data_IF_263234438396
#
_entry.id   IF_263234438396
#
_cell.length_a   1.000
_cell.length_b   1.000
_cell.length_c   1.000
_cell.angle_alpha   90.00
_cell.angle_beta   90.00
_cell.angle_gamma   90.00
#
_symmetry.space_group_name_H-M   'P 1'
#
loop_
_entity.id
_entity.type
_entity.pdbx_description
1 polymer ?
#
# COMPACT_ATOMS: atom_id res chain seq x y z
N UNK A 1 22.63 -9.19 -25.62
CA UNK A 1 22.39 -7.50 -25.17
C UNK A 1 22.92 -6.92 -26.29
N UNK A 2 22.60 -5.66 -27.30
CA UNK A 2 22.90 -4.69 -27.76
C UNK A 2 21.94 -3.30 -27.38
N UNK A 3 23.04 -2.24 -27.70
CA UNK A 3 23.02 -0.84 -27.91
C UNK A 3 22.17 -0.35 -28.69
N UNK A 4 20.76 0.52 -28.50
CA UNK A 4 20.15 0.85 -29.24
C UNK A 4 20.42 2.15 -29.72
N UNK A 5 20.86 2.91 -30.58
CA UNK A 5 21.21 4.38 -30.31
C UNK A 5 20.37 5.18 -31.89
N UNK A 6 19.81 5.91 -31.16
CA UNK A 6 19.55 6.82 -32.77
C UNK A 6 20.21 8.10 -32.65
N UNK A 7 20.61 8.30 -34.04
CA UNK A 7 21.31 9.37 -34.45
C UNK A 7 20.19 10.14 -35.06
N UNK A 8 19.96 11.54 -33.96
CA UNK A 8 19.23 12.30 -34.55
C UNK A 8 20.32 14.07 -34.79
N UNK A 9 20.17 14.44 -36.09
CA UNK A 9 21.00 15.44 -35.97
C UNK A 9 20.55 16.89 -35.86
N UNK A 10 20.66 17.21 -35.07
CA UNK A 10 19.97 18.61 -34.68
C UNK A 10 19.58 19.89 -35.90
N UNK A 11 20.36 19.50 -36.69
CA UNK A 11 20.58 20.35 -38.33
C UNK A 11 19.98 19.70 -39.44
N UNK A 12 19.32 18.43 -39.52
CA UNK A 12 18.84 17.44 -40.59
C UNK A 12 17.59 17.87 -40.99
N UNK A 13 16.68 18.82 -40.16
CA UNK A 13 15.32 18.57 -39.94
C UNK A 13 14.43 17.72 -39.75
N UNK A 14 13.31 17.67 -39.27
CA UNK A 14 12.72 16.64 -38.30
C UNK A 14 12.50 15.25 -38.87
N UNK A 15 13.15 14.76 -40.25
CA UNK A 15 12.64 14.14 -40.82
C UNK A 15 13.81 12.72 -40.95
N UNK A 16 14.84 13.09 -40.38
CA UNK A 16 15.60 11.76 -40.08
C UNK A 16 16.32 11.82 -39.20
N UNK A 17 15.53 10.55 -38.65
CA UNK A 17 15.80 9.81 -37.07
C UNK A 17 16.36 8.31 -37.40
N UNK A 18 17.98 7.78 -37.50
CA UNK A 18 17.77 6.75 -37.56
C UNK A 18 18.75 6.34 -36.26
N UNK A 19 18.04 4.85 -36.30
CA UNK A 19 18.27 3.85 -35.04
C UNK A 19 19.56 2.82 -35.73
N UNK A 20 20.77 3.08 -34.65
CA UNK A 20 21.66 1.85 -35.12
C UNK A 20 22.01 1.37 -34.03
N UNK A 21 22.03 -0.27 -34.28
CA UNK A 21 22.35 -1.15 -33.36
C UNK A 21 23.62 -1.55 -32.96
N UNK A 22 24.47 -1.71 -31.94
CA UNK A 22 25.65 -2.47 -32.01
C UNK A 22 25.63 -3.07 -30.38
N UNK A 23 26.60 -4.19 -30.98
CA UNK A 23 26.39 -5.50 -29.63
C UNK A 23 28.09 -5.33 -29.35
N UNK A 24 28.58 -5.30 -27.76
CA UNK A 24 29.35 -4.84 -27.56
C UNK A 24 29.97 -6.38 -27.16
N UNK A 25 30.76 -6.51 -28.18
CA UNK A 25 32.16 -7.71 -27.35
C UNK A 25 33.02 -7.78 -26.56
N UNK A 26 32.66 -7.99 -25.49
CA UNK A 26 33.27 -7.70 -23.67
C UNK A 26 32.98 -6.86 -23.42
N UNK A 27 32.33 -6.50 -21.94
CA UNK A 27 32.57 -5.50 -21.02
C UNK A 27 33.08 -4.40 -21.07
N UNK A 28 34.86 -4.30 -22.05
CA UNK A 28 35.68 -3.65 -21.87
C UNK A 28 35.71 -2.66 -23.52
N UNK A 29 34.93 -3.21 -24.10
CA UNK A 29 34.57 -1.52 -25.36
C UNK A 29 33.54 -0.86 -24.69
N UNK A 30 34.16 0.45 -24.74
CA UNK A 30 33.20 1.72 -24.16
C UNK A 30 31.97 1.42 -25.37
N UNK A 31 30.58 1.55 -24.29
CA UNK A 31 29.27 2.36 -25.10
C UNK A 31 29.20 3.48 -26.01
N UNK A 32 30.42 4.41 -25.52
CA UNK A 32 31.10 5.78 -26.02
C UNK A 32 31.78 5.01 -27.73
N UNK A 33 32.12 4.16 -28.07
CA UNK A 33 32.71 4.36 -29.46
C UNK A 33 31.99 4.57 -30.60
N UNK A 34 30.73 4.52 -30.77
CA UNK A 34 29.73 5.12 -31.73
C UNK A 34 29.15 6.82 -31.08
N UNK A 35 29.24 6.77 -30.12
CA UNK A 35 28.85 8.35 -29.49
C UNK A 35 29.98 9.55 -29.88
N UNK A 36 31.35 8.57 -29.46
CA UNK A 36 32.85 9.16 -30.05
C UNK A 36 32.65 9.56 -31.33
N UNK A 37 31.98 8.36 -31.87
CA UNK A 37 32.81 8.96 -33.34
C UNK A 37 31.80 9.55 -33.99
N UNK A 38 30.77 9.59 -34.09
CA UNK A 38 29.51 10.40 -33.82
C UNK A 38 29.23 11.61 -33.40
N UNK A 39 30.06 12.28 -32.23
CA UNK A 39 29.46 13.11 -31.06
C UNK A 39 28.26 12.86 -30.20
N UNK A 40 28.75 12.73 -29.13
CA UNK A 40 27.86 12.74 -27.94
C UNK A 40 26.82 13.64 -27.68
N UNK A 41 26.61 14.94 -28.58
CA UNK A 41 25.21 15.70 -28.66
C UNK A 41 24.61 15.17 -29.80
N UNK A 42 24.80 14.45 -30.71
CA UNK A 42 23.51 13.86 -31.82
C UNK A 42 23.32 12.52 -31.77
N UNK A 43 23.26 11.94 -30.77
CA UNK A 43 22.95 10.39 -30.34
C UNK A 43 21.90 10.78 -28.97
N UNK A 44 20.97 9.75 -29.40
CA UNK A 44 20.21 9.70 -28.29
C UNK A 44 21.29 8.94 -27.18
N UNK A 45 21.16 8.78 -25.64
CA UNK A 45 20.82 8.07 -24.77
C UNK A 45 20.99 6.59 -25.21
N UNK A 46 22.32 5.68 -25.22
CA UNK A 46 21.91 4.28 -25.25
C UNK A 46 20.95 3.98 -24.76
N UNK A 47 20.29 2.97 -25.30
CA UNK A 47 19.66 2.14 -24.50
C UNK A 47 19.67 0.42 -24.78
N UNK A 48 19.35 -0.43 -23.90
CA UNK A 48 20.78 -1.91 -23.47
C UNK A 48 18.71 -2.29 -24.43
N UNK A 49 18.89 -3.17 -24.95
CA UNK A 49 18.00 -3.97 -25.75
C UNK A 49 18.36 -5.24 -25.91
N UNK A 50 17.66 -6.61 -25.46
CA UNK A 50 18.23 -7.65 -25.98
C UNK A 50 17.66 -8.24 -27.22
N UNK A 51 18.46 -8.39 -28.16
CA UNK A 51 18.31 -9.17 -29.27
C UNK A 51 19.64 -9.88 -29.06
N UNK A 52 18.58 -11.61 -29.88
CA UNK A 52 19.49 -13.00 -30.10
C UNK A 52 20.02 -12.58 -31.55
N UNK A 53 20.90 -13.15 -31.77
CA UNK A 53 22.03 -14.02 -32.77
C UNK A 53 22.78 -14.58 -32.78
N UNK A 54 23.26 -15.63 -33.94
CA UNK A 54 24.46 -16.47 -34.23
C UNK A 54 25.86 -15.49 -33.56
N UNK A 55 26.96 -15.81 -33.47
CA UNK A 55 28.50 -15.35 -33.14
C UNK A 55 28.53 -14.69 -34.80
N UNK A 56 28.20 -15.18 -35.96
CA UNK A 56 28.62 -14.79 -37.21
C UNK A 56 27.31 -13.79 -37.66
N UNK A 57 26.28 -13.51 -37.17
CA UNK A 57 25.23 -12.76 -37.52
C UNK A 57 25.15 -11.39 -37.14
N UNK A 58 25.79 -11.42 -35.54
CA UNK A 58 26.81 -10.43 -34.63
C UNK A 58 27.73 -9.77 -35.15
N UNK A 59 28.33 -10.69 -35.96
CA UNK A 59 29.61 -9.63 -36.26
C UNK A 59 29.50 -9.16 -37.65
N UNK A 60 28.77 -9.64 -38.51
CA UNK A 60 28.05 -8.97 -39.82
C UNK A 60 27.22 -7.60 -39.41
N UNK A 61 26.02 -8.07 -38.39
CA UNK A 61 25.79 -6.78 -37.74
C UNK A 61 26.31 -5.58 -37.94
N UNK A 62 27.35 -6.35 -36.63
CA UNK A 62 28.65 -4.97 -36.36
C UNK A 62 29.21 -4.03 -37.36
N UNK A 63 29.41 -5.14 -37.98
CA UNK A 63 30.63 -4.88 -39.36
C UNK A 63 29.85 -3.43 -40.11
N UNK A 64 28.18 -4.06 -40.31
CA UNK A 64 27.09 -3.02 -40.97
C UNK A 64 27.20 -1.92 -40.13
N UNK A 65 26.65 -1.63 -39.06
CA UNK A 65 27.09 -0.40 -38.39
C UNK A 65 28.03 0.47 -38.04
N UNK A 66 29.39 -0.40 -38.12
CA UNK A 66 30.42 0.43 -38.04
C UNK A 66 30.87 0.42 -39.21
N UNK A 67 30.27 0.65 -40.52
CA UNK A 67 30.86 0.76 -41.88
C UNK A 67 29.74 2.27 -41.52
N UNK A 68 28.54 2.00 -41.40
CA UNK A 68 27.73 3.17 -41.36
C UNK A 68 28.15 4.32 -40.58
N UNK A 69 28.39 4.17 -39.33
CA UNK A 69 29.28 5.15 -38.52
C UNK A 69 30.37 5.97 -39.04
N UNK A 70 31.56 4.93 -39.81
CA UNK A 70 32.39 5.45 -40.22
C UNK A 70 32.23 6.11 -41.40
N UNK A 71 31.12 6.05 -42.42
CA UNK A 71 31.03 6.88 -43.62
C UNK A 71 29.86 7.98 -42.79
N UNK A 72 29.29 8.15 -42.04
CA UNK A 72 28.93 9.19 -41.57
C UNK A 72 29.79 10.00 -40.73
N UNK A 73 30.55 9.83 -40.40
CA UNK A 73 31.77 10.65 -39.29
C UNK A 73 32.44 11.37 -40.77
N UNK A 74 32.97 10.50 -41.53
CA UNK A 74 33.43 10.77 -42.87
C UNK A 74 33.06 12.55 -43.14
N UNK A 75 31.71 12.03 -43.87
CA UNK A 75 31.04 13.05 -44.05
C UNK A 75 30.99 14.58 -43.25
N UNK A 76 30.61 14.11 -42.26
CA UNK A 76 30.42 15.25 -40.81
C UNK A 76 32.08 15.79 -40.77
N UNK A 77 33.02 15.21 -40.79
CA UNK A 77 34.20 16.13 -40.58
C UNK A 77 34.31 17.06 -42.06
N UNK A 78 33.64 17.07 -43.17
CA UNK A 78 33.47 17.51 -44.23
C UNK A 78 32.41 18.87 -44.03
N UNK A 79 31.49 18.57 -43.59
CA UNK A 79 30.62 19.59 -42.89
C UNK A 79 30.74 20.53 -42.06
N UNK A 80 31.68 19.90 -41.10
CA UNK A 80 32.60 20.50 -39.74
C UNK A 80 33.48 22.01 -39.97
N UNK A 81 34.19 21.10 -41.29
CA UNK A 81 35.20 22.13 -41.65
C UNK A 81 34.39 23.25 -42.79
N UNK A 82 33.50 23.07 -43.80
CA UNK A 82 32.48 23.96 -44.63
C UNK A 82 31.66 24.87 -43.16
N UNK A 83 30.75 24.46 -41.75
CA UNK A 83 30.73 25.30 -40.96
C UNK A 83 31.20 25.97 -40.41
N UNK A 84 32.31 25.66 -40.02
CA UNK A 84 34.05 26.66 -39.48
C UNK A 84 34.20 27.91 -40.30
N UNK A 85 34.31 27.51 -41.62
CA UNK A 85 34.27 28.59 -42.61
C UNK A 85 33.44 29.41 -43.30
N UNK A 86 32.26 29.24 -42.20
CA UNK A 86 31.15 30.29 -42.20
C UNK A 86 31.29 31.32 -41.22
N UNK A 87 31.91 30.87 -40.44
CA UNK A 87 31.99 31.34 -39.01
C UNK A 87 33.36 32.71 -39.25
N UNK A 88 34.15 32.45 -39.85
CA UNK A 88 35.45 32.98 -39.95
C UNK A 88 35.40 34.43 -41.18
N UNK A 89 34.74 34.39 -41.91
CA UNK A 89 34.40 35.60 -42.91
C UNK A 89 33.04 36.45 -42.42
N UNK A 90 33.39 37.52 -42.14
CA UNK A 90 32.42 38.78 -41.91
C UNK A 90 32.18 39.67 -42.88
N UNK A 91 32.56 39.55 -44.56
CA UNK A 91 32.21 40.03 -45.34
C UNK A 91 31.16 39.33 -46.36
N UNK A 92 29.66 40.67 -46.32
CA UNK A 92 28.68 40.32 -47.35
C UNK A 92 28.81 38.96 -48.34
N UNK A 93 29.58 39.33 -49.23
CA UNK A 93 29.85 38.87 -50.45
C UNK A 93 31.14 37.30 -50.20
N UNK A 94 31.76 36.94 -49.63
CA UNK A 94 32.31 36.11 -48.99
C UNK A 94 31.27 35.35 -48.18
N UNK A 95 30.56 36.15 -47.27
CA UNK A 95 29.37 34.96 -46.54
C UNK A 95 28.20 34.58 -47.70
N UNK A 96 27.92 34.75 -48.87
CA UNK A 96 26.88 34.26 -49.20
C UNK A 96 27.53 32.87 -50.11
N UNK A 97 28.34 33.34 -50.90
CA UNK A 97 29.43 31.93 -50.99
C UNK A 97 29.84 30.70 -50.42
N UNK A 98 30.32 31.38 -49.03
CA UNK A 98 30.23 30.21 -47.88
C UNK A 98 29.23 29.53 -47.39
N UNK A 99 27.79 30.36 -47.57
CA UNK A 99 26.95 29.86 -47.52
C UNK A 99 26.22 28.71 -48.82
N UNK A 100 26.35 28.87 -50.13
CA UNK A 100 26.29 28.26 -50.99
C UNK A 100 26.92 26.78 -50.93
N UNK A 101 28.43 27.01 -50.49
CA UNK A 101 29.06 26.00 -50.49
C UNK A 101 28.68 25.05 -48.72
N UNK A 102 28.04 25.42 -47.93
CA UNK A 102 27.66 24.89 -46.87
C UNK A 102 26.66 24.53 -46.91
N UNK A 103 25.40 25.08 -47.92
CA UNK A 103 24.48 23.97 -48.39
C UNK A 103 24.83 22.98 -48.87
N UNK A 104 25.93 23.16 -50.14
CA UNK A 104 26.18 22.00 -51.13
C UNK A 104 26.87 20.43 -50.65
N UNK A 105 27.67 21.14 -49.22
CA UNK A 105 27.92 20.01 -48.63
C UNK A 105 27.42 19.50 -47.51
N UNK A 106 26.24 20.48 -47.45
CA UNK A 106 24.94 20.00 -46.53
C UNK A 106 24.09 18.71 -47.30
N UNK A 107 23.84 19.21 -48.28
CA UNK A 107 23.04 18.21 -49.82
C UNK A 107 23.80 17.12 -49.95
N UNK A 108 24.92 17.22 -49.96
CA UNK A 108 26.26 16.04 -49.79
C UNK A 108 25.79 15.43 -48.80
N UNK A 109 26.24 15.79 -47.81
CA UNK A 109 26.29 14.95 -46.48
C UNK A 109 24.45 14.19 -46.55
N UNK A 110 23.46 14.82 -46.48
CA UNK A 110 22.15 14.14 -46.34
C UNK A 110 21.89 13.16 -47.62
N UNK A 111 22.23 13.47 -48.49
CA UNK A 111 22.69 12.37 -49.43
C UNK A 111 23.42 11.22 -49.36
N UNK A 112 24.79 11.39 -48.59
CA UNK A 112 25.18 10.14 -48.08
C UNK A 112 24.88 9.49 -46.70
N UNK A 113 24.19 10.50 -45.65
CA UNK A 113 23.66 9.47 -44.92
C UNK A 113 22.34 8.91 -45.46
N UNK A 114 21.89 9.31 -46.02
CA UNK A 114 20.12 8.41 -46.54
C UNK A 114 21.04 7.18 -47.53
N UNK A 115 22.28 7.45 -48.03
CA UNK A 115 22.72 6.45 -48.83
C UNK A 115 23.43 5.32 -47.84
N UNK A 116 23.99 5.56 -46.94
CA UNK A 116 24.38 5.07 -45.83
C UNK A 116 23.02 4.27 -45.08
N UNK A 117 21.91 5.17 -44.66
CA UNK A 117 21.08 4.39 -44.23
C UNK A 117 20.56 3.33 -44.79
N UNK A 118 20.43 3.54 -46.05
CA UNK A 118 19.87 2.40 -47.23
C UNK A 118 20.47 0.91 -47.07
N UNK A 119 21.55 1.64 -46.94
CA UNK A 119 22.94 0.21 -46.82
C UNK A 119 22.37 -0.69 -45.84
N UNK A 120 22.52 0.07 -44.46
CA UNK A 120 22.90 -0.39 -43.10
C UNK A 120 20.79 -0.74 -42.54
N UNK A 121 19.66 -0.66 -43.75
CA UNK A 121 18.39 -0.80 -43.26
C UNK A 121 18.26 -2.68 -43.59
N UNK A 122 18.99 -3.34 -44.25
CA UNK A 122 18.67 -4.47 -43.91
C UNK A 122 18.50 -5.08 -42.58
N UNK A 123 20.04 -4.85 -42.27
CA UNK A 123 20.56 -5.19 -40.83
C UNK A 123 19.57 -4.60 -39.59
N UNK A 124 18.79 -3.20 -39.75
CA UNK A 124 18.29 -2.46 -38.85
C UNK A 124 16.87 -3.57 -38.90
N UNK A 125 15.77 -3.50 -39.89
CA UNK A 125 14.79 -3.96 -40.45
C UNK A 125 14.85 -5.47 -39.25
N UNK A 126 15.92 -6.43 -39.72
CA UNK A 126 16.19 -7.78 -39.01
C UNK A 126 15.94 -7.80 -37.47
N UNK A 127 16.78 -6.87 -37.27
CA UNK A 127 17.13 -6.98 -35.27
C UNK A 127 15.75 -5.85 -35.13
N UNK A 128 14.62 -5.67 -35.52
CA UNK A 128 13.57 -4.50 -35.62
C UNK A 128 12.76 -5.52 -35.13
N UNK A 129 12.72 -6.56 -36.51
CA UNK A 129 11.95 -7.82 -36.75
C UNK A 129 11.96 -8.47 -35.26
N UNK A 130 13.05 -8.94 -34.69
CA UNK A 130 13.60 -10.02 -33.75
C UNK A 130 12.92 -9.26 -32.19
N UNK A 131 13.28 -7.96 -32.10
CA UNK A 131 12.52 -6.95 -31.15
C UNK A 131 11.23 -7.32 -30.71
N UNK A 132 10.61 -7.25 -32.20
CA UNK A 132 8.85 -6.99 -32.14
C UNK A 132 8.46 -8.38 -32.07
N UNK A 133 8.99 -9.42 -32.45
CA UNK A 133 8.78 -10.51 -31.89
C UNK A 133 8.83 -10.99 -30.90
N UNK A 134 9.64 -10.65 -29.54
CA UNK A 134 10.28 -11.10 -28.64
C UNK A 134 9.33 -10.49 -27.79
N UNK A 135 8.81 -8.71 -28.11
CA UNK A 135 8.06 -8.16 -27.17
C UNK A 135 6.83 -8.23 -27.00
N UNK A 136 6.27 -9.21 -28.07
CA UNK A 136 5.27 -9.87 -28.82
C UNK A 136 4.97 -11.10 -27.37
N UNK A 137 5.67 -11.77 -28.06
CA UNK A 137 6.26 -12.67 -26.99
C UNK A 137 5.88 -12.84 -25.37
N UNK A 138 6.67 -11.46 -24.93
CA UNK A 138 6.78 -10.83 -23.54
C UNK A 138 5.23 -10.83 -23.02
N UNK A 139 4.96 -9.39 -23.91
CA UNK A 139 3.66 -8.97 -23.77
C UNK A 139 2.17 -10.04 -23.51
N UNK A 140 3.08 -11.30 -24.61
CA UNK A 140 1.72 -12.31 -24.37
C UNK A 140 1.80 -13.34 -22.86
N UNK A 141 3.08 -13.62 -22.85
CA UNK A 141 3.33 -13.97 -21.17
C UNK A 141 2.97 -13.41 -20.29
N UNK A 142 2.77 -12.08 -20.19
CA UNK A 142 2.35 -10.94 -18.84
C UNK A 142 1.08 -11.09 -19.11
N UNK A 143 0.13 -10.65 -19.90
CA UNK A 143 -1.10 -11.09 -20.22
C UNK A 143 -1.65 -12.40 -19.63
N UNK A 144 -0.64 -13.70 -19.96
CA UNK A 144 -1.31 -15.18 -19.60
C UNK A 144 -1.02 -15.16 -17.94
N UNK A 145 0.21 -14.62 -17.22
CA UNK A 145 0.62 -14.58 -16.07
C UNK A 145 -0.49 -13.41 -15.52
N UNK A 146 -1.03 -12.16 -15.82
CA UNK A 146 -2.14 -11.69 -15.57
C UNK A 146 -3.16 -12.19 -15.02
N UNK A 147 -3.93 -12.56 -16.29
CA UNK A 147 -5.13 -13.51 -16.38
C UNK A 147 -5.12 -14.77 -15.52
N UNK A 148 -4.15 -15.57 -15.13
CA UNK A 148 -3.67 -16.32 -14.40
C UNK A 148 -4.11 -15.64 -12.79
N UNK A 149 -3.57 -14.95 -12.55
CA UNK A 149 -3.42 -14.06 -11.26
C UNK A 149 -4.75 -13.51 -11.32
N UNK A 150 -5.04 -13.20 -12.27
CA UNK A 150 -6.68 -12.50 -12.01
C UNK A 150 -7.49 -14.02 -11.81
N UNK A 151 -7.67 -14.93 -12.44
CA UNK A 151 -8.60 -15.83 -12.29
C UNK A 151 -8.20 -16.22 -10.73
N UNK A 152 -6.94 -16.58 -10.13
CA UNK A 152 -6.84 -17.39 -8.83
C UNK A 152 -7.57 -16.26 -7.94
N UNK A 153 -7.33 -14.61 -8.06
CA UNK A 153 -7.69 -13.32 -7.75
C UNK A 153 -9.41 -13.65 -6.89
N UNK A 154 -10.11 -13.77 -8.62
CA UNK A 154 -11.49 -14.17 -8.67
C UNK A 154 -12.09 -15.56 -7.92
N UNK A 155 -11.42 -16.39 -7.64
CA UNK A 155 -11.68 -17.53 -7.01
C UNK A 155 -11.41 -17.44 -5.79
N UNK A 156 -10.19 -16.83 -5.10
CA UNK A 156 -10.07 -16.60 -4.06
C UNK A 156 -11.15 -15.69 -3.46
N UNK A 157 -11.69 -14.35 -3.91
CA UNK A 157 -12.34 -13.37 -3.37
C UNK A 157 -14.34 -14.48 -3.28
N UNK A 158 -14.16 -15.35 -4.97
CA UNK A 158 -15.78 -16.14 -4.19
C UNK A 158 -15.75 -16.92 -3.42
N UNK A 159 -14.37 -17.66 -2.73
CA UNK A 159 -14.29 -17.91 -1.54
C UNK A 159 -14.54 -17.07 -0.16
N UNK A 160 -14.00 -16.28 -0.12
CA UNK A 160 -14.19 -15.05 0.70
C UNK A 160 -15.64 -14.60 0.75
N UNK A 161 -16.04 -14.04 0.11
CA UNK A 161 -17.78 -13.68 -0.05
C UNK A 161 -18.64 -14.95 0.03
N UNK A 162 -18.33 -16.43 -0.13
CA UNK A 162 -19.03 -17.33 0.40
C UNK A 162 -18.88 -17.61 1.75
N UNK A 163 -17.68 -17.44 2.32
CA UNK A 163 -17.08 -17.74 4.10
C UNK A 163 -18.09 -16.28 4.61
N UNK A 164 -17.92 -15.50 4.14
CA UNK A 164 -18.27 -13.75 4.87
C UNK A 164 -19.96 -14.33 5.09
N UNK A 165 -20.91 -15.11 3.61
CA UNK A 165 -22.16 -15.65 3.40
C UNK A 165 -22.49 -16.25 4.60
N UNK A 166 -21.80 -17.54 4.79
CA UNK A 166 -21.87 -18.30 6.39
C UNK A 166 -22.33 -17.66 7.52
N UNK A 167 -21.14 -16.53 7.99
CA UNK A 167 -21.02 -16.01 8.94
C UNK A 167 -22.27 -15.03 9.19
N UNK A 168 -22.78 -14.34 7.65
CA UNK A 168 -23.95 -13.64 8.06
C UNK A 168 -25.55 -14.51 8.49
N UNK A 169 -25.55 -15.98 7.92
CA UNK A 169 -26.54 -16.98 8.62
C UNK A 169 -26.77 -16.74 9.78
N UNK A 170 -25.44 -16.61 10.85
CA UNK A 170 -25.83 -16.23 12.10
C UNK A 170 -26.39 -15.74 12.71
N UNK A 171 -26.41 -14.16 12.05
CA UNK A 171 -27.17 -12.70 12.23
C UNK A 171 -28.48 -12.86 11.80
N UNK A 172 -28.70 -13.56 10.65
CA UNK A 172 -30.10 -13.13 10.04
C UNK A 172 -31.12 -13.78 10.46
N UNK A 173 -32.28 -13.14 11.07
CA UNK A 173 -33.51 -13.51 11.73
C UNK A 173 -33.96 -14.75 10.94
N UNK A 174 -34.44 -16.32 11.47
CA UNK A 174 -35.49 -17.18 10.93
C UNK A 174 -36.59 -16.92 10.90
N UNK A 175 -37.53 -17.83 10.32
CA UNK A 175 -38.67 -17.33 10.08
C UNK A 175 -39.77 -17.41 11.45
N UNK A 176 -38.86 -17.83 12.54
CA UNK A 176 -39.34 -17.95 13.83
C UNK A 176 -39.05 -16.57 14.53
N UNK A 177 -38.42 -15.57 14.20
CA UNK A 177 -38.01 -14.45 14.63
C UNK A 177 -36.51 -13.80 15.07
N UNK A 178 -36.34 -14.75 15.46
CA UNK A 178 -34.69 -14.71 16.22
C UNK A 178 -34.07 -15.21 15.14
N UNK A 179 -32.66 -14.87 15.17
CA UNK A 179 -31.58 -14.81 14.43
C UNK A 179 -30.78 -16.25 15.38
N UNK A 180 -30.21 -16.75 14.15
CA UNK A 180 -29.41 -18.29 15.58
C UNK A 180 -28.46 -17.41 16.57
N UNK A 181 -27.73 -16.61 16.28
CA UNK A 181 -26.80 -15.38 17.34
C UNK A 181 -28.05 -15.37 18.57
N UNK A 182 -29.06 -15.18 18.59
CA UNK A 182 -29.79 -14.28 19.02
C UNK A 182 -30.64 -15.85 20.17
N UNK A 183 -30.51 -16.44 19.35
CA UNK A 183 -31.08 -18.07 20.31
C UNK A 183 -30.27 -18.47 21.05
N UNK A 184 -28.71 -18.20 20.35
CA UNK A 184 -27.37 -19.10 21.12
C UNK A 184 -27.50 -17.64 22.63
N UNK A 185 -27.59 -16.80 22.55
CA UNK A 185 -27.49 -15.95 23.44
C UNK A 185 -28.41 -16.03 24.68
N UNK A 186 -30.21 -16.57 24.15
CA UNK A 186 -30.80 -17.11 24.38
C UNK A 186 -30.78 -18.70 25.40
N UNK A 187 -29.66 -18.92 25.01
CA UNK A 187 -29.44 -20.65 25.09
C UNK A 187 -30.25 -21.78 24.81
N UNK A 188 -31.25 -20.94 23.64
CA UNK A 188 -31.83 -22.23 22.66
C UNK A 188 -31.69 -22.63 21.72
N UNK A 189 -30.92 -24.26 22.16
CA UNK A 189 -31.04 -25.03 21.06
C UNK A 189 -32.24 -25.44 20.17
N UNK A 190 -31.71 -25.52 18.77
CA UNK A 190 -32.72 -25.77 17.75
C UNK A 190 -32.62 -27.04 17.52
N UNK A 191 -34.30 -28.15 17.83
CA UNK A 191 -34.20 -29.44 17.54
C UNK A 191 -33.73 -29.60 15.83
N UNK A 192 -34.60 -28.99 14.99
CA UNK A 192 -33.77 -29.07 13.86
C UNK A 192 -33.63 -27.66 13.23
N UNK A 193 -32.68 -27.64 12.31
CA UNK A 193 -32.26 -26.69 11.26
C UNK A 193 -33.30 -26.16 9.91
N UNK A 194 -33.68 -25.30 9.57
CA UNK A 194 -34.25 -24.71 8.29
C UNK A 194 -33.52 -24.89 7.38
N UNK A 195 -34.08 -25.71 6.46
CA UNK A 195 -33.98 -25.51 5.10
C UNK A 195 -32.39 -24.66 4.58
N UNK A 196 -32.78 -23.70 4.89
CA UNK A 196 -32.00 -22.14 4.66
C UNK A 196 -30.41 -22.66 5.12
N UNK A 197 -30.25 -22.50 6.32
CA UNK A 197 -29.64 -22.83 7.32
C UNK A 197 -28.81 -24.48 7.03
N UNK A 198 -29.21 -25.30 6.64
CA UNK A 198 -28.96 -26.45 6.23
C UNK A 198 -27.81 -26.24 4.98
N UNK A 199 -28.66 -25.62 3.81
CA UNK A 199 -27.61 -25.32 2.56
C UNK A 199 -26.77 -24.73 2.71
N UNK A 200 -27.06 -23.57 3.31
CA UNK A 200 -25.72 -22.53 3.50
C UNK A 200 -24.69 -23.06 4.34
N UNK A 201 -24.40 -23.71 5.18
CA UNK A 201 -23.32 -24.13 6.45
C UNK A 201 -22.99 -25.12 6.01
N UNK A 202 -23.59 -26.22 5.83
CA UNK A 202 -23.02 -27.59 5.68
C UNK A 202 -22.80 -28.35 6.96
N UNK A 203 -21.83 -28.52 7.56
CA UNK A 203 -21.78 -28.66 8.96
C UNK A 203 -22.41 -27.82 10.27
N UNK A 204 -23.39 -27.85 10.47
CA UNK A 204 -24.07 -27.12 11.31
C UNK A 204 -24.08 -27.65 12.71
N UNK A 205 -23.22 -28.54 12.96
CA UNK A 205 -23.13 -28.80 14.50
C UNK A 205 -21.48 -27.81 14.52
N UNK A 206 -20.91 -28.08 14.17
CA UNK A 206 -19.18 -27.64 14.57
C UNK A 206 -19.69 -25.71 13.57
N UNK A 207 -20.45 -25.61 13.08
CA UNK A 207 -21.02 -23.94 13.16
C UNK A 207 -21.83 -23.12 14.30
N UNK A 208 -22.72 -24.38 14.80
CA UNK A 208 -23.63 -23.98 15.90
C UNK A 208 -22.43 -23.92 17.46
N UNK A 209 -21.83 -24.38 17.54
CA UNK A 209 -21.02 -24.31 18.43
C UNK A 209 -20.18 -22.88 18.53
N UNK A 210 -20.03 -22.67 16.99
CA UNK A 210 -19.06 -21.63 16.90
C UNK A 210 -19.93 -20.30 16.75
N UNK A 211 -20.91 -20.37 16.71
CA UNK A 211 -22.42 -19.65 17.03
C UNK A 211 -22.55 -19.42 18.61
N UNK A 212 -22.52 -20.14 19.34
CA UNK A 212 -22.22 -20.20 20.82
C UNK A 212 -21.85 -19.71 21.23
N UNK A 213 -20.16 -19.87 20.81
CA UNK A 213 -19.11 -19.52 21.35
C UNK A 213 -18.59 -18.43 21.06
N UNK A 214 -19.33 -17.25 20.19
CA UNK A 214 -19.73 -16.03 20.12
C UNK A 214 -20.52 -15.01 20.40
N UNK A 215 -21.51 -15.72 20.59
CA UNK A 215 -22.83 -15.44 21.71
C UNK A 215 -21.86 -14.89 23.17
N UNK A 216 -21.92 -16.29 23.46
CA UNK A 216 -21.01 -16.00 24.84
C UNK A 216 -19.89 -14.73 24.78
N UNK A 217 -19.29 -14.72 24.14
CA UNK A 217 -18.06 -13.35 23.91
C UNK A 217 -18.74 -12.16 23.55
N UNK A 218 -19.81 -11.99 22.74
CA UNK A 218 -20.61 -11.19 22.69
C UNK A 218 -21.67 -10.86 24.17
N UNK A 219 -21.89 -11.37 24.47
CA UNK A 219 -22.29 -11.64 25.87
C UNK A 219 -21.84 -10.83 26.98
N UNK A 220 -20.42 -11.01 27.21
CA UNK A 220 -19.35 -11.35 28.38
C UNK A 220 -18.90 -9.81 27.69
N UNK A 221 -18.53 -9.34 26.35
CA UNK A 221 -17.87 -8.24 25.99
C UNK A 221 -19.29 -7.53 26.69
N UNK A 222 -20.43 -7.22 25.84
CA UNK A 222 -21.53 -6.08 26.54
C UNK A 222 -21.38 -6.29 28.19
N UNK A 223 -21.84 -7.32 28.87
CA UNK A 223 -21.79 -6.72 30.27
C UNK A 223 -20.27 -6.19 30.84
N UNK A 224 -19.36 -6.48 30.48
CA UNK A 224 -18.50 -5.70 30.22
C UNK A 224 -17.95 -4.20 30.34
N UNK A 225 -18.98 -3.87 29.04
CA UNK A 225 -18.87 -2.52 28.87
C UNK A 225 -19.57 -2.21 29.83
N UNK A 226 -20.79 -2.44 30.21
CA UNK A 226 -21.85 -1.93 31.25
C UNK A 226 -21.21 -1.64 32.66
N UNK A 227 -20.94 -2.73 32.91
CA UNK A 227 -20.31 -2.89 34.15
C UNK A 227 -19.14 -1.69 34.16
N UNK A 228 -17.92 -1.53 33.29
CA UNK A 228 -17.47 -0.46 33.71
C UNK A 228 -17.63 1.14 33.35
N UNK A 229 -18.95 1.44 32.30
CA UNK A 229 -19.28 2.35 32.09
C UNK A 229 -20.46 2.68 33.24
N UNK A 230 -21.29 1.83 34.46
CA UNK A 230 -21.85 1.74 35.60
C UNK A 230 -20.41 2.50 36.45
N UNK A 231 -19.89 1.72 36.53
CA UNK A 231 -19.04 1.73 38.10
C UNK A 231 -17.78 3.61 37.83
N UNK A 232 -17.63 3.76 36.18
CA UNK A 232 -17.27 5.08 35.93
C UNK A 232 -18.45 6.01 36.56
N UNK A 233 -19.51 6.05 36.12
CA UNK A 233 -20.82 6.91 36.49
C UNK A 233 -20.87 7.11 37.80
N UNK A 234 -20.67 5.98 38.87
CA UNK A 234 -21.56 5.41 40.21
C UNK A 234 -19.66 6.49 40.63
N UNK A 235 -18.47 6.66 40.27
CA UNK A 235 -17.50 7.10 40.87
C UNK A 235 -17.52 8.69 40.30
N UNK A 236 -18.13 8.99 39.59
CA UNK A 236 -18.43 10.61 38.66
C UNK A 236 -19.34 11.10 39.92
N UNK A 237 -20.21 10.62 40.12
CA UNK A 237 -21.41 10.83 40.60
C UNK A 237 -20.98 11.22 42.10
N UNK A 238 -20.39 10.08 42.91
CA UNK A 238 -19.42 10.17 44.09
C UNK A 238 -18.69 11.44 44.12
N UNK A 239 -18.11 11.11 43.03
CA UNK A 239 -16.44 12.83 42.85
C UNK A 239 -17.49 13.72 42.76
N UNK A 240 -18.56 14.27 42.22
CA UNK A 240 -19.62 15.35 42.22
C UNK A 240 -20.00 15.55 43.54
N UNK A 241 -20.67 14.79 44.20
CA UNK A 241 -21.21 15.34 45.09
C UNK A 241 -20.33 15.15 46.47
N UNK A 242 -18.98 15.22 46.66
CA UNK A 242 -18.07 15.05 47.55
C UNK A 242 -17.32 16.24 46.85
N UNK A 243 -17.94 17.32 46.12
CA UNK A 243 -17.44 18.54 45.33
C UNK A 243 -15.76 18.50 45.01
N UNK A 244 -16.06 17.45 44.15
CA UNK A 244 -14.80 17.04 43.30
C UNK A 244 -13.24 16.96 43.67
N UNK A 245 -13.48 16.15 44.96
CA UNK A 245 -12.31 16.25 45.70
C UNK A 245 -10.93 15.78 44.97
N UNK A 246 -9.60 16.20 44.68
CA UNK A 246 -8.17 15.95 43.91
C UNK A 246 -8.69 16.33 42.45
N UNK A 247 -9.28 17.73 42.73
CA UNK A 247 -9.41 17.39 40.91
C UNK A 247 -8.47 18.75 40.96
N UNK A 248 -7.08 18.59 40.03
CA UNK A 248 -6.32 19.17 39.17
C UNK A 248 -6.16 20.07 37.86
N UNK A 249 -6.15 21.09 37.95
CA UNK A 249 -5.38 21.69 36.68
C UNK A 249 -4.37 21.28 36.09
N UNK A 250 -4.63 20.25 34.40
CA UNK A 250 -3.92 19.45 33.98
C UNK A 250 -3.81 20.35 32.68
N UNK A 251 -2.03 20.52 32.16
CA UNK A 251 -1.60 21.34 31.22
C UNK A 251 -1.11 20.09 30.09
N UNK A 252 -1.17 19.87 29.45
CA UNK A 252 -0.29 19.21 27.81
C UNK A 252 0.13 20.59 27.35
N UNK A 253 0.77 19.57 25.81
CA UNK A 253 1.40 20.91 25.19
C UNK A 253 0.12 21.03 23.82
N UNK A 254 -1.09 20.84 24.32
CA UNK A 254 -2.37 21.66 23.98
C UNK A 254 -2.46 22.83 24.66
N UNK A 255 -3.05 23.70 23.86
CA UNK A 255 -2.99 24.82 24.07
C UNK A 255 -4.16 25.42 25.55
N UNK A 256 -5.25 24.16 25.16
CA UNK A 256 -6.20 24.14 26.14
C UNK A 256 -6.04 23.51 27.13
N UNK A 257 -6.55 24.11 28.40
CA UNK A 257 -6.14 23.68 30.09
C UNK A 257 -7.34 22.85 30.27
N UNK A 258 -7.07 21.51 30.68
CA UNK A 258 -8.00 20.67 31.51
C UNK A 258 -8.35 20.87 32.76
N UNK A 259 -9.49 19.79 33.24
CA UNK A 259 -9.33 20.22 35.05
C UNK A 259 -9.87 18.50 35.47
N UNK A 260 -9.33 17.92 36.21
CA UNK A 260 -9.55 16.27 36.07
C UNK A 260 -8.58 15.31 36.78
N UNK A 261 -8.71 14.15 37.16
CA UNK A 261 -7.67 13.18 37.77
C UNK A 261 -6.85 12.48 36.62
N UNK A 262 -5.85 13.02 36.80
CA UNK A 262 -4.86 11.37 35.67
C UNK A 262 -4.91 10.02 36.40
N UNK A 263 -5.28 9.11 36.09
CA UNK A 263 -5.55 8.14 36.10
C UNK A 263 -4.42 7.13 35.35
N UNK A 264 -3.45 6.44 36.18
CA UNK A 264 -2.46 5.41 36.00
C UNK A 264 -3.13 4.07 35.95
N UNK A 265 -3.07 3.47 34.88
CA UNK A 265 -3.50 1.66 34.29
C UNK A 265 -2.86 0.98 35.08
N UNK A 266 -2.70 -0.08 36.23
CA UNK A 266 -1.57 -0.77 36.18
C UNK A 266 -2.29 -2.15 35.65
N UNK A 267 -1.98 -3.05 34.17
CA UNK A 267 -2.55 -3.77 33.12
C UNK A 267 -1.49 -5.03 33.74
N UNK A 268 -1.16 -4.99 34.77
CA UNK A 268 -0.09 -6.49 35.40
C UNK A 268 -0.84 -7.30 36.00
N UNK A 269 -0.50 -8.79 35.61
CA UNK A 269 -1.17 -9.74 35.79
C UNK A 269 -2.64 -9.86 35.33
N UNK A 270 -2.69 -9.64 34.15
CA UNK A 270 -3.60 -9.78 32.87
C UNK A 270 -3.62 -11.25 32.29
N UNK A 271 -4.47 -11.94 32.07
CA UNK A 271 -4.38 -13.35 31.47
C UNK A 271 -3.22 -13.10 30.27
N UNK A 272 -2.63 -14.26 29.96
CA UNK A 272 -1.69 -14.44 28.65
C UNK A 272 -2.41 -14.42 27.47
N UNK A 273 -2.53 -13.06 26.62
CA UNK A 273 -3.60 -12.68 25.55
C UNK A 273 -2.38 -13.63 23.95
N UNK A 274 -1.44 -14.78 24.51
CA UNK A 274 -1.00 -14.84 23.33
C UNK A 274 -2.16 -16.31 22.70
N UNK A 275 -3.00 -16.74 23.82
CA UNK A 275 -4.09 -17.74 23.18
C UNK A 275 -5.47 -16.45 22.76
N UNK A 276 -5.67 -15.33 22.80
CA UNK A 276 -6.62 -14.50 22.45
C UNK A 276 -6.18 -14.55 20.66
N UNK A 277 -4.79 -14.16 20.35
CA UNK A 277 -4.19 -14.30 19.04
C UNK A 277 -4.43 -15.37 18.14
N UNK A 278 -5.68 -15.92 18.03
CA UNK A 278 -6.19 -16.90 17.52
C UNK A 278 -6.96 -16.37 16.05
N UNK A 279 -6.55 -16.07 14.89
CA UNK A 279 -6.99 -15.50 14.27
C UNK A 279 -8.82 -16.71 13.49
N UNK A 280 -9.62 -15.28 12.91
CA UNK A 280 -10.56 -16.22 12.38
C UNK A 280 -10.27 -17.20 11.30
N UNK A 281 -11.28 -18.27 11.16
CA UNK A 281 -11.15 -19.56 10.09
C UNK A 281 -11.21 -19.02 8.64
N UNK A 282 -10.97 -18.15 7.86
CA UNK A 282 -10.27 -17.11 6.85
C UNK A 282 -10.34 -18.37 5.80
N UNK A 283 -11.02 -18.21 4.44
CA UNK A 283 -10.53 -19.47 3.51
C UNK A 283 -8.88 -18.71 2.98
N UNK A 284 -7.81 -20.33 3.46
CA UNK A 284 -6.27 -19.74 3.21
C UNK A 284 -5.75 -18.54 1.73
N UNK A 285 -5.29 -18.30 1.73
CA UNK A 285 -4.66 -16.97 0.82
C UNK A 285 -5.62 -15.58 0.22
N UNK A 286 -6.88 -15.35 1.43
CA UNK A 286 -7.59 -14.69 1.15
C UNK A 286 -6.78 -13.39 2.61
N UNK A 287 -5.89 -13.60 2.99
CA UNK A 287 -5.24 -12.87 4.23
C UNK A 287 -3.81 -13.38 3.95
N UNK A 288 -2.52 -13.06 4.17
CA UNK A 288 -1.38 -13.57 4.30
C UNK A 288 -1.05 -13.97 5.53
N UNK A 289 -0.66 -14.89 6.64
CA UNK A 289 -0.66 -15.26 7.63
C UNK A 289 0.20 -14.63 8.64
N UNK A 290 0.97 -13.67 7.69
CA UNK A 290 1.88 -12.59 8.65
C UNK A 290 1.14 -11.57 8.83
N UNK A 291 0.03 -10.98 8.45
CA UNK A 291 -0.60 -9.69 8.24
C UNK A 291 -1.49 -9.52 9.51
N UNK A 292 -1.80 -10.44 10.33
CA UNK A 292 -2.64 -10.34 11.05
C UNK A 292 -2.23 -9.39 12.93
N UNK A 293 -2.18 -8.09 12.88
CA UNK A 293 -1.91 -7.42 14.15
C UNK A 293 -3.48 -7.09 14.85
N UNK A 294 -3.21 -7.60 16.47
CA UNK A 294 -3.92 -7.49 16.96
C UNK A 294 -4.03 -6.42 17.56
N UNK A 295 -5.35 -5.74 17.95
CA UNK A 295 -5.86 -4.49 18.31
C UNK A 295 -6.34 -4.52 19.91
N UNK A 296 -5.70 -4.23 21.15
CA UNK A 296 -5.98 -4.27 22.14
C UNK A 296 -5.88 -2.73 22.54
N UNK A 297 -6.67 -2.09 23.59
CA UNK A 297 -6.89 -1.03 24.01
C UNK A 297 -6.81 -0.73 25.67
N UNK A 298 -5.26 -0.95 26.01
CA UNK A 298 -4.81 -1.01 27.38
C UNK A 298 -4.11 0.21 27.49
N UNK A 299 -4.79 1.57 27.80
CA UNK A 299 -4.06 2.77 27.90
C UNK A 299 -3.09 2.69 29.29
N UNK A 300 -2.40 3.16 29.04
CA UNK A 300 -1.17 3.47 30.52
C UNK A 300 -1.58 4.41 31.42
N UNK A 301 -2.20 5.78 30.80
CA UNK A 301 -2.20 6.53 31.57
C UNK A 301 -3.75 7.32 30.54
N UNK A 302 -4.44 7.96 31.31
CA UNK A 302 -5.85 9.03 30.89
C UNK A 302 -6.10 9.83 31.89
N UNK A 303 -6.58 10.96 31.03
CA UNK A 303 -7.10 11.81 32.38
C UNK A 303 -8.70 11.72 32.38
N UNK A 304 -9.80 11.55 33.37
CA UNK A 304 -10.83 11.56 33.91
C UNK A 304 -11.15 13.16 33.94
N UNK A 305 -11.66 13.71 33.17
CA UNK A 305 -11.92 15.19 32.85
C UNK A 305 -13.59 15.30 33.41
N UNK A 306 -13.59 17.22 33.65
CA UNK A 306 -14.80 17.57 33.87
C UNK A 306 -14.84 18.88 32.46
N UNK A 307 -15.84 18.31 31.74
CA UNK A 307 -15.83 19.57 30.67
C UNK A 307 -16.53 21.07 31.17
N UNK A 308 -16.63 21.89 30.31
CA UNK A 308 -17.23 23.17 30.76
C UNK A 308 -18.59 23.10 31.04
N UNK A 309 -19.13 22.03 30.28
CA UNK A 309 -20.95 21.78 30.77
C UNK A 309 -20.66 20.75 32.12
N UNK A 310 -20.11 20.90 32.77
CA UNK A 310 -19.98 19.96 33.92
C UNK A 310 -20.35 18.10 33.62
N UNK A 311 -19.77 17.36 32.10
CA UNK A 311 -19.69 16.82 32.25
C UNK A 311 -18.62 16.11 32.26
N UNK A 312 -18.68 14.94 32.42
CA UNK A 312 -17.38 13.98 33.03
C UNK A 312 -17.45 12.76 31.41
N UNK A 313 -15.75 13.16 31.18
CA UNK A 313 -15.56 12.20 30.21
C UNK A 313 -13.83 11.86 30.28
N UNK A 314 -13.18 11.24 29.15
CA UNK A 314 -11.87 10.95 29.33
C UNK A 314 -11.03 11.98 28.12
N UNK A 315 -10.09 12.32 28.32
CA UNK A 315 -9.06 13.33 27.65
C UNK A 315 -7.66 12.36 27.50
N UNK A 316 -7.12 12.76 26.12
CA UNK A 316 -6.14 11.81 25.18
C UNK A 316 -5.46 13.11 24.63
N UNK A 317 -3.79 13.58 24.89
CA UNK A 317 -3.85 14.48 24.26
C UNK A 317 -3.23 14.00 23.06
N UNK A 318 -3.23 14.15 21.82
CA UNK A 318 -3.50 14.08 20.35
C UNK A 318 -2.89 15.16 19.45
N UNK A 319 -1.73 14.36 18.96
CA UNK A 319 -0.91 15.53 17.76
C UNK A 319 -1.12 14.76 16.57
N UNK A 320 -1.48 16.08 15.49
CA UNK A 320 -1.66 16.14 14.32
C UNK A 320 -0.95 16.83 13.32
N UNK A 321 -0.12 16.30 12.68
CA UNK A 321 0.82 17.14 11.42
C UNK A 321 -0.18 17.96 10.89
N UNK A 322 0.58 19.38 10.78
CA UNK A 322 0.14 20.36 10.28
C UNK A 322 -0.04 19.96 8.85
N UNK A 323 -1.60 19.75 7.54
CA UNK A 323 -1.34 19.69 6.59
C UNK A 323 -0.34 20.11 5.35
N UNK A 324 -0.06 20.14 4.43
CA UNK A 324 0.57 20.60 3.62
C UNK A 324 1.07 22.15 3.71
N UNK A 325 2.45 22.79 3.84
CA UNK A 325 2.95 23.89 3.94
C UNK A 325 3.30 23.61 5.59
N UNK A 326 2.92 23.34 6.64
CA UNK A 326 3.19 23.71 7.82
C UNK A 326 4.29 23.19 8.60
N UNK A 327 5.47 23.59 8.74
CA UNK A 327 6.09 23.26 9.81
C UNK A 327 5.87 22.81 11.13
N UNK A 328 5.34 21.37 11.75
CA UNK A 328 4.94 21.42 12.78
C UNK A 328 4.07 20.51 13.58
N UNK A 329 3.57 19.93 14.77
CA UNK A 329 2.71 18.97 14.91
C UNK A 329 1.82 20.10 16.06
N UNK A 330 0.34 20.10 15.57
CA UNK A 330 -0.54 20.74 16.39
C UNK A 330 -0.83 19.73 17.64
N UNK A 331 -1.03 20.46 18.91
CA UNK A 331 -1.46 19.39 19.93
C UNK A 331 -3.02 19.80 20.10
N UNK A 332 -3.93 18.73 20.41
CA UNK A 332 -5.32 18.60 20.84
C UNK A 332 -5.51 17.58 22.11
N UNK A 333 -6.38 18.01 22.56
CA UNK A 333 -7.23 16.68 23.38
C UNK A 333 -8.29 16.46 22.78
N UNK A 334 -8.16 15.03 22.49
CA UNK A 334 -9.45 14.24 22.42
C UNK A 334 -9.66 13.52 23.30
N UNK A 335 -11.12 14.17 23.00
CA UNK A 335 -12.46 13.64 24.39
C UNK A 335 -13.10 12.82 23.90
N UNK A 336 -13.51 11.68 25.18
CA UNK A 336 -14.32 10.84 24.48
C UNK A 336 -15.47 11.00 25.87
N UNK A 337 -16.38 10.28 25.08
CA UNK A 337 -17.59 9.94 26.74
C UNK A 337 -17.32 8.63 27.38
N UNK A 338 -17.89 8.63 28.65
CA UNK A 338 -17.68 7.77 29.70
C UNK A 338 -18.34 6.08 28.61
N UNK A 339 -18.83 6.16 27.73
CA UNK A 339 -19.72 5.02 27.22
C UNK A 339 -18.38 4.61 26.48
N UNK A 340 -18.02 5.73 25.65
CA UNK A 340 -17.14 5.43 24.34
C UNK A 340 -16.23 4.73 24.88
N UNK A 341 -15.20 5.53 25.98
CA UNK A 341 -14.50 4.97 26.61
C UNK A 341 -14.22 3.30 27.06
N UNK A 342 -15.56 2.72 27.81
CA UNK A 342 -15.83 1.78 27.62
C UNK A 342 -16.17 0.51 26.63
N UNK A 343 -16.16 1.31 25.58
CA UNK A 343 -16.66 0.32 24.54
C UNK A 343 -15.10 0.37 23.81
N UNK A 344 -14.60 0.90 23.90
CA UNK A 344 -12.92 1.52 23.21
C UNK A 344 -11.97 0.18 24.25
N UNK A 345 -12.32 0.28 25.74
CA UNK A 345 -11.43 -0.60 26.18
C UNK A 345 -11.53 -2.12 26.00
N UNK A 346 -12.78 -2.79 25.66
CA UNK A 346 -13.27 -3.67 25.79
C UNK A 346 -13.40 -4.01 24.67
N UNK A 347 -13.39 -3.08 23.26
CA UNK A 347 -13.08 -3.52 21.78
C UNK A 347 -11.87 -4.09 21.57
N UNK A 348 -11.88 -5.42 21.62
CA UNK A 348 -11.05 -6.38 21.22
C UNK A 348 -10.83 -6.77 19.53
N UNK A 349 -9.71 -6.60 18.28
CA UNK A 349 -10.33 -6.93 17.16
C UNK A 349 -8.63 -7.87 16.88
N UNK A 350 -8.86 -8.41 15.37
CA UNK A 350 -7.88 -8.87 15.15
C UNK A 350 -7.88 -7.96 13.66
N UNK A 351 -6.67 -7.23 13.13
CA UNK A 351 -6.68 -6.46 11.51
C UNK A 351 -6.05 -7.49 10.98
N UNK A 352 -6.59 -7.38 9.95
CA UNK A 352 -5.58 -7.78 8.74
C UNK A 352 -5.47 -6.54 7.59
N UNK A 353 -4.50 -6.40 7.52
CA UNK A 353 -4.03 -5.65 6.29
C UNK A 353 -3.80 -6.09 4.91
N UNK A 354 -4.30 -5.46 3.84
CA UNK A 354 -4.50 -5.94 2.18
C UNK A 354 -3.15 -6.00 2.06
N UNK A 355 -2.97 -6.78 0.99
CA UNK A 355 -1.92 -7.34 -0.08
C UNK A 355 -1.50 -5.37 -0.21
N UNK A 356 -0.22 -5.52 -0.41
CA UNK A 356 0.79 -3.96 -1.38
C UNK A 356 -0.27 -3.61 -2.15
N UNK A 357 -0.67 -2.48 -2.09
CA UNK A 357 -1.74 -1.90 -3.39
C UNK A 357 -2.84 -1.56 -3.00
N UNK A 358 -3.64 -2.18 -2.01
CA UNK A 358 -5.13 -1.71 -1.81
C UNK A 358 -4.76 -1.04 0.06
N UNK A 359 -5.65 0.32 -0.41
CA UNK A 359 -5.72 1.11 1.18
C UNK A 359 -6.82 0.87 1.77
N UNK A 360 -6.22 0.33 2.69
CA UNK A 360 -7.27 -0.11 4.27
C UNK A 360 -7.06 -1.42 4.59
N UNK A 361 -7.49 -1.92 5.95
CA UNK A 361 -7.59 -2.97 6.85
C UNK A 361 -8.99 -3.94 7.15
N UNK A 362 -9.20 -5.12 7.18
CA UNK A 362 -10.27 -5.81 7.90
C UNK A 362 -9.90 -6.09 9.51
N UNK A 363 -10.83 -5.54 10.24
CA UNK A 363 -11.17 -5.42 11.33
C UNK A 363 -12.21 -6.89 12.07
N UNK A 364 -11.59 -7.84 12.76
CA UNK A 364 -12.71 -8.84 12.72
C UNK A 364 -12.52 -8.91 14.74
N UNK A 365 -13.63 -8.30 14.77
CA UNK A 365 -13.87 -9.01 16.69
C UNK A 365 -13.40 -9.88 17.07
N UNK A 366 -13.11 -9.79 18.03
CA UNK A 366 -12.56 -11.59 18.83
C UNK A 366 -13.60 -11.92 19.52
N UNK A 367 -14.85 -11.39 19.54
CA UNK A 367 -15.76 -11.74 20.34
C UNK A 367 -16.64 -12.95 18.92
N UNK A 368 -15.84 -12.71 17.60
CA UNK A 368 -16.49 -14.01 17.27
C UNK A 368 -15.98 -15.01 17.01
N UNK A 369 -14.56 -15.01 17.37
CA UNK A 369 -13.71 -16.25 16.91
C UNK A 369 -13.21 -16.88 17.88
N UNK A 370 -12.36 -16.22 18.55
CA UNK A 370 -12.05 -16.17 20.20
C UNK A 370 -12.39 -17.51 21.16
N UNK A 371 -11.31 -18.50 21.62
CA UNK A 371 -12.08 -19.23 22.27
C UNK A 371 -12.59 -18.60 23.61
N UNK A 372 -13.76 -19.27 24.04
CA UNK A 372 -14.35 -18.37 25.38
C UNK A 372 -13.51 -18.65 26.63
N UNK A 373 -13.54 -19.38 26.62
CA UNK A 373 -13.04 -20.34 27.91
C UNK A 373 -11.46 -19.12 27.93
N UNK A 374 -11.02 -18.19 27.18
CA UNK A 374 -9.47 -17.41 26.74
C UNK A 374 -10.09 -16.12 26.95
N UNK A 375 -11.22 -15.91 26.34
CA UNK A 375 -11.49 -14.16 25.92
C UNK A 375 -12.83 -13.54 27.13
N UNK A 376 -13.51 -14.93 27.78
CA UNK A 376 -14.37 -14.25 28.99
C UNK A 376 -13.79 -13.79 29.59
N UNK A 377 -12.62 -14.65 30.61
CA UNK A 377 -11.57 -14.56 31.76
C UNK A 377 -11.05 -13.25 31.24
N UNK A 378 -10.25 -12.99 30.01
CA UNK A 378 -9.35 -11.68 29.80
C UNK A 378 -10.47 -10.93 30.22
N UNK A 379 -11.61 -10.86 29.42
CA UNK A 379 -12.60 -9.37 29.38
C UNK A 379 -12.93 -8.77 31.14
N UNK A 380 -13.29 -10.32 31.86
CA UNK A 380 -13.60 -10.18 32.86
C UNK A 380 -12.37 -9.21 33.89
N UNK A 381 -10.89 -9.97 33.35
CA UNK A 381 -10.14 -8.85 34.34
C UNK A 381 -9.98 -7.91 33.78
N UNK A 382 -10.04 -7.70 32.65
CA UNK A 382 -9.93 -5.99 32.29
C UNK A 382 -10.85 -4.90 32.86
N UNK A 383 -12.27 -5.60 33.22
CA UNK A 383 -13.51 -5.18 33.57
C UNK A 383 -13.17 -4.76 35.01
N UNK A 384 -12.80 -6.10 35.76
CA UNK A 384 -11.94 -5.72 36.91
C UNK A 384 -11.11 -4.75 37.74
N UNK A 385 -10.16 -4.67 36.92
CA UNK A 385 -8.98 -3.82 36.68
C UNK A 385 -9.10 -2.45 36.67
N UNK A 386 -10.31 -2.66 35.71
CA UNK A 386 -10.95 -0.95 35.59
C UNK A 386 -11.73 -0.11 36.35
N UNK A 387 -12.90 -1.23 36.99
CA UNK A 387 -13.38 -0.64 38.11
C UNK A 387 -12.98 -0.30 39.35
N UNK A 388 -11.66 -1.20 40.09
CA UNK A 388 -10.77 -0.86 40.59
C UNK A 388 -10.12 0.15 40.66
N UNK A 389 -9.37 0.76 39.31
CA UNK A 389 -9.51 2.32 39.28
C UNK A 389 -9.84 3.45 39.17
N UNK A 390 -10.91 2.93 39.52
CA UNK A 390 -12.19 3.98 39.58
C UNK A 390 -12.72 4.26 40.53
N UNK A 391 -12.68 3.15 41.33
CA UNK A 391 -13.21 3.13 42.80
C UNK A 391 -11.83 3.75 43.98
N UNK A 392 -10.88 3.39 43.79
CA UNK A 392 -9.66 4.10 43.84
C UNK A 392 -9.35 5.40 44.23
N UNK A 393 -10.18 6.34 42.96
CA UNK A 393 -10.56 7.80 43.31
C UNK A 393 -11.33 8.44 43.99
N UNK A 394 -12.41 7.74 44.69
CA UNK A 394 -13.31 7.89 45.80
C UNK A 394 -12.63 7.89 47.08
N UNK A 395 -12.69 9.01 47.40
CA UNK A 395 -11.82 9.47 48.73
C UNK A 395 -12.67 8.22 49.98
N UNK A 396 -11.38 7.92 51.03
CA UNK A 396 -12.09 6.93 52.12
C UNK A 396 -13.37 6.82 52.88
N UNK A 397 -14.29 6.43 52.10
CA UNK A 397 -15.52 6.08 52.89
C UNK A 397 -15.20 5.82 54.27
N UNK A 398 -16.01 6.50 55.03
CA UNK A 398 -15.91 6.31 56.33
C UNK A 398 -16.53 4.86 57.47
#
# INVERSE_FOLDING_TARGET
>A
MALQISYRGGRLGEDLDITVYWFPGEPDRPANHISDTLGAWRVSMPRDVDVSGTPEEVAAWNDAAASFVQRIAAEDRKLGKAERRIGRWDLLRTRRRARLRYDDVRASFLEAVRSAAAVYRPVRDVVEARLAEREAHAREVDRRAYQEKERQWREKVARLREWERVQKVADQPLSGGFSPRQMAASGDDPVEWPPEVLSAVGDTSVWWAAVRASARNRQASAQAVRRVFEAITETATALEEAGRPGITTIRGRSREVLHGWRIHFDWSGLPDTARLRTPPNVPAGCVEDKDWHYQLYLPSDQIFTVDRSGGFGFAREYGSKIPSGGYGTTYSWFIRTIEQFAQELIRNEIIAFRAPGHDGHQAYPMTDHADPDVYVPYVEAVTERTVAHFRALLPDRP
#
